data_IF_398110796224
#
_entry.id   IF_398110796224
#
_cell.length_a   1.000
_cell.length_b   1.000
_cell.length_c   1.000
_cell.angle_alpha   90.00
_cell.angle_beta   90.00
_cell.angle_gamma   90.00
#
_symmetry.space_group_name_H-M   'P 1'
#
loop_
_entity.id
_entity.type
_entity.pdbx_description
1 polymer ?
#
# COMPACT_ATOMS: atom_id res chain seq x y z
N UNK A 1 54.19 29.45 -57.31
CA UNK A 1 53.26 29.01 -56.24
C UNK A 1 52.19 30.02 -56.36
N UNK A 2 50.80 30.05 -56.33
CA UNK A 2 49.97 30.99 -56.50
C UNK A 2 49.20 30.85 -54.78
N UNK A 3 49.49 31.94 -53.98
CA UNK A 3 48.80 32.21 -53.30
C UNK A 3 47.42 32.82 -52.80
N UNK A 4 47.02 33.05 -53.85
CA UNK A 4 45.98 33.58 -54.13
C UNK A 4 44.42 33.09 -53.18
N UNK A 5 44.32 31.57 -52.63
CA UNK A 5 43.63 31.42 -52.09
C UNK A 5 43.94 31.38 -50.25
N UNK A 6 44.53 31.66 -49.77
CA UNK A 6 45.03 32.10 -48.37
C UNK A 6 44.55 32.70 -47.68
N UNK A 7 43.31 31.93 -46.93
CA UNK A 7 42.33 32.83 -45.76
C UNK A 7 43.30 33.47 -44.51
N UNK A 8 43.51 34.54 -44.58
CA UNK A 8 44.44 35.43 -43.52
C UNK A 8 43.62 34.70 -42.19
N UNK A 9 44.46 33.50 -41.53
CA UNK A 9 44.42 33.23 -40.35
C UNK A 9 46.18 34.12 -39.95
N UNK A 10 45.65 35.22 -38.42
CA UNK A 10 46.76 35.49 -37.83
C UNK A 10 47.49 34.32 -37.59
N UNK A 11 49.20 34.78 -37.32
CA UNK A 11 50.19 33.66 -36.73
C UNK A 11 49.80 33.39 -35.12
N UNK A 12 49.45 32.50 -35.03
CA UNK A 12 48.76 32.32 -33.18
C UNK A 12 47.18 32.33 -33.24
N UNK A 13 46.75 32.30 -34.52
CA UNK A 13 45.48 32.68 -34.33
C UNK A 13 44.61 31.67 -34.46
N UNK A 14 45.35 29.89 -34.33
CA UNK A 14 44.34 29.26 -34.78
C UNK A 14 44.06 28.93 -35.85
N UNK A 15 43.66 27.49 -36.11
CA UNK A 15 43.03 27.57 -37.67
C UNK A 15 41.28 27.83 -37.33
N UNK A 16 40.99 28.22 -38.81
CA UNK A 16 39.30 28.53 -38.83
C UNK A 16 38.69 27.27 -38.66
N UNK A 17 38.01 27.00 -37.71
CA UNK A 17 37.05 25.59 -37.75
C UNK A 17 36.07 25.50 -38.91
N UNK A 18 36.48 24.20 -39.77
CA UNK A 18 35.79 23.97 -41.14
C UNK A 18 33.99 23.88 -40.85
N UNK A 19 33.05 24.30 -41.74
CA UNK A 19 31.41 23.67 -41.41
C UNK A 19 31.39 22.83 -40.99
N UNK A 20 32.16 21.91 -41.10
CA UNK A 20 32.12 20.37 -41.08
C UNK A 20 32.65 20.19 -39.13
N UNK A 21 33.42 20.81 -38.54
CA UNK A 21 34.51 20.90 -37.25
C UNK A 21 32.91 21.82 -36.44
N UNK A 22 32.13 22.69 -37.01
CA UNK A 22 31.20 23.34 -36.29
C UNK A 22 29.94 22.38 -36.42
N UNK A 23 29.82 21.94 -37.03
CA UNK A 23 28.53 21.23 -37.12
C UNK A 23 28.85 20.00 -36.44
N UNK A 24 29.91 18.54 -36.20
CA UNK A 24 30.21 17.79 -35.23
C UNK A 24 30.30 18.44 -33.97
N UNK A 25 30.93 20.10 -33.58
CA UNK A 25 30.99 20.62 -32.67
C UNK A 25 29.49 20.91 -31.71
N UNK A 26 28.70 21.31 -32.63
CA UNK A 26 27.01 21.87 -32.25
C UNK A 26 26.23 20.53 -31.41
N UNK A 27 26.79 19.25 -32.54
CA UNK A 27 26.08 18.14 -32.29
C UNK A 27 26.67 17.13 -30.85
N UNK A 28 28.02 17.53 -30.50
CA UNK A 28 28.49 17.18 -29.83
C UNK A 28 27.71 18.19 -28.35
N UNK A 29 27.92 19.56 -27.63
CA UNK A 29 27.26 20.31 -27.63
C UNK A 29 25.90 20.29 -27.29
N UNK A 30 25.14 19.69 -28.15
CA UNK A 30 23.68 19.36 -27.93
C UNK A 30 23.54 17.91 -27.25
N UNK A 31 24.30 17.10 -27.32
CA UNK A 31 24.11 15.55 -26.72
C UNK A 31 24.74 15.61 -25.35
N UNK A 32 25.66 16.63 -24.66
CA UNK A 32 26.09 16.71 -23.71
C UNK A 32 25.18 17.74 -23.15
N UNK A 33 24.39 18.97 -23.79
CA UNK A 33 23.03 19.35 -23.35
C UNK A 33 22.31 18.27 -22.35
N UNK A 34 21.58 17.41 -23.94
CA UNK A 34 20.88 16.28 -23.43
C UNK A 34 21.27 15.49 -22.47
N UNK A 35 22.01 14.84 -21.88
CA UNK A 35 22.50 14.13 -21.09
C UNK A 35 22.64 15.03 -19.75
N UNK A 36 22.95 16.12 -19.79
CA UNK A 36 23.20 16.88 -18.22
C UNK A 36 21.42 17.27 -17.93
N UNK A 37 20.86 17.16 -18.45
CA UNK A 37 19.91 17.35 -18.00
C UNK A 37 18.26 17.00 -17.59
N UNK A 38 18.79 15.14 -18.52
CA UNK A 38 17.13 14.55 -18.40
C UNK A 38 16.80 13.07 -17.38
N UNK A 39 18.06 12.73 -17.16
CA UNK A 39 18.58 11.61 -15.87
C UNK A 39 19.73 10.91 -16.22
N UNK A 40 20.12 10.30 -15.11
CA UNK A 40 21.22 9.15 -14.87
C UNK A 40 20.48 8.25 -15.87
N UNK A 41 20.87 7.53 -17.00
CA UNK A 41 20.35 6.32 -17.59
C UNK A 41 20.85 5.21 -17.01
N UNK A 42 21.60 5.05 -16.00
CA UNK A 42 22.25 3.80 -15.08
C UNK A 42 20.81 3.73 -13.75
N UNK A 43 20.15 5.09 -13.48
CA UNK A 43 18.86 4.61 -12.66
C UNK A 43 17.22 4.32 -13.83
N UNK A 44 17.71 4.36 -14.89
CA UNK A 44 16.31 4.10 -15.51
C UNK A 44 15.85 2.46 -15.36
N UNK A 45 14.89 2.17 -15.14
CA UNK A 45 14.59 0.68 -14.66
C UNK A 45 14.38 -0.08 -16.43
N UNK A 46 14.03 0.90 -17.01
CA UNK A 46 13.35 0.40 -18.63
C UNK A 46 14.37 0.21 -19.58
N UNK A 47 15.30 1.24 -19.03
CA UNK A 47 16.76 1.02 -20.51
C UNK A 47 17.82 -0.27 -19.78
N UNK A 48 17.96 -0.93 -20.59
CA UNK A 48 19.32 -2.12 -20.53
C UNK A 48 19.91 -2.22 -21.71
N UNK A 49 21.65 -2.61 -21.78
CA UNK A 49 22.56 -3.02 -22.83
C UNK A 49 22.16 -4.27 -23.40
N UNK A 50 22.03 -4.98 -24.51
CA UNK A 50 21.91 -6.08 -25.07
C UNK A 50 23.57 -6.58 -25.21
N UNK A 51 23.32 -7.76 -25.46
CA UNK A 51 24.51 -8.71 -25.32
C UNK A 51 25.30 -8.12 -26.41
N UNK A 52 24.54 -6.93 -27.72
CA UNK A 52 25.13 -6.57 -28.39
C UNK A 52 26.05 -4.64 -28.51
N UNK A 53 25.68 -4.64 -27.15
CA UNK A 53 26.02 -3.07 -26.54
C UNK A 53 24.90 -2.42 -27.18
N UNK A 54 24.09 -2.51 -28.12
CA UNK A 54 22.71 -1.45 -28.49
C UNK A 54 22.02 -1.25 -26.76
N UNK A 55 21.26 -0.30 -26.82
CA UNK A 55 20.24 -0.08 -25.58
C UNK A 55 19.27 -0.46 -26.23
N UNK A 56 18.73 -0.95 -25.58
CA UNK A 56 17.15 -1.17 -25.74
C UNK A 56 16.04 -0.88 -24.65
N UNK A 57 14.33 -0.32 -24.95
CA UNK A 57 13.48 -0.07 -23.79
C UNK A 57 12.94 -1.35 -23.87
N UNK A 58 12.77 -1.64 -22.45
CA UNK A 58 11.65 -2.35 -21.91
C UNK A 58 10.46 -2.40 -22.36
N UNK A 59 10.10 -1.34 -22.14
CA UNK A 59 8.76 -0.55 -22.37
C UNK A 59 7.93 -0.52 -23.61
N UNK A 60 9.08 -0.34 -24.58
CA UNK A 60 8.44 0.24 -26.21
C UNK A 60 9.14 -0.96 -26.85
N UNK A 61 10.25 -2.36 -26.93
CA UNK A 61 10.37 -2.83 -27.40
C UNK A 61 11.48 -2.71 -28.86
N UNK A 62 12.35 -0.95 -28.35
CA UNK A 62 12.59 -0.09 -29.25
C UNK A 62 14.04 -0.47 -29.34
N UNK A 63 15.30 -0.52 -30.47
CA UNK A 63 16.58 -0.31 -30.27
C UNK A 63 16.71 1.07 -30.26
N UNK A 64 18.09 1.56 -29.78
CA UNK A 64 18.91 2.76 -30.29
C UNK A 64 20.29 2.36 -29.60
N UNK A 65 20.95 2.93 -30.97
CA UNK A 65 22.32 3.07 -31.16
C UNK A 65 22.99 3.67 -29.98
N UNK A 66 22.59 4.97 -29.67
CA UNK A 66 23.80 5.65 -28.74
C UNK A 66 22.39 6.18 -27.90
N UNK A 67 22.93 6.09 -26.58
CA UNK A 67 22.51 7.14 -25.33
C UNK A 67 21.38 8.22 -25.98
N UNK A 68 21.70 8.97 -26.84
CA UNK A 68 21.07 10.54 -27.30
C UNK A 68 19.98 9.96 -28.02
N UNK A 69 19.77 8.79 -28.99
CA UNK A 69 18.83 7.88 -29.50
C UNK A 69 18.01 7.67 -28.33
N UNK A 70 18.09 7.02 -27.48
CA UNK A 70 17.50 6.80 -26.42
C UNK A 70 16.85 8.08 -25.48
N UNK A 71 17.61 8.84 -24.84
CA UNK A 71 16.90 10.05 -24.69
C UNK A 71 16.24 10.58 -25.56
N UNK A 72 16.38 10.98 -26.92
CA UNK A 72 15.04 11.16 -27.91
C UNK A 72 14.05 10.74 -27.88
N UNK A 73 14.05 9.10 -27.61
CA UNK A 73 12.94 8.43 -27.20
C UNK A 73 12.10 8.41 -26.22
N UNK A 74 12.93 8.89 -25.20
CA UNK A 74 12.00 8.84 -23.92
C UNK A 74 10.89 10.19 -23.85
N UNK A 75 11.78 11.33 -24.38
CA UNK A 75 10.90 12.66 -24.79
C UNK A 75 9.29 12.05 -25.43
N UNK A 76 9.84 10.76 -26.60
CA UNK A 76 8.27 10.66 -27.28
C UNK A 76 7.28 10.19 -26.76
N UNK A 77 6.34 10.58 -27.88
CA UNK A 77 4.70 9.96 -27.35
C UNK A 77 4.64 8.53 -27.26
N UNK A 78 4.89 7.86 -27.88
CA UNK A 78 4.90 6.41 -27.95
C UNK A 78 5.21 5.92 -26.78
N UNK A 79 6.26 6.35 -25.96
CA UNK A 79 6.94 6.17 -24.81
C UNK A 79 6.40 6.51 -23.61
N UNK A 80 5.26 7.75 -23.57
CA UNK A 80 4.97 8.01 -22.71
C UNK A 80 3.55 7.51 -22.73
N UNK A 81 2.86 7.51 -23.81
CA UNK A 81 1.87 6.26 -23.96
C UNK A 81 1.91 5.09 -23.10
N UNK A 82 2.79 4.07 -23.76
CA UNK A 82 2.77 2.99 -23.49
C UNK A 82 3.43 3.03 -21.73
N UNK A 83 4.27 3.33 -20.89
CA UNK A 83 4.42 4.26 -19.85
C UNK A 83 3.16 4.12 -18.85
N UNK A 84 1.72 4.96 -19.09
CA UNK A 84 0.67 5.23 -18.89
C UNK A 84 -0.31 4.09 -18.97
N UNK A 85 -0.20 3.27 -20.17
CA UNK A 85 -0.38 1.84 -19.91
C UNK A 85 -0.21 0.96 -18.90
N UNK A 86 1.56 1.03 -18.93
CA UNK A 86 2.07 0.03 -18.02
C UNK A 86 1.35 0.61 -16.49
N UNK A 87 1.00 2.22 -16.44
CA UNK A 87 0.73 2.26 -15.13
C UNK A 87 -0.84 1.86 -14.74
N UNK A 88 -1.43 1.97 -15.51
CA UNK A 88 -3.40 1.17 -15.62
C UNK A 88 -3.13 -0.10 -15.43
N UNK A 89 -1.89 -0.67 -16.23
CA UNK A 89 -1.91 -2.05 -16.02
C UNK A 89 -1.20 -2.82 -14.40
N UNK A 90 -0.35 -1.90 -14.03
CA UNK A 90 -0.13 -2.57 -12.45
C UNK A 90 -1.12 -1.96 -11.61
N UNK A 91 -2.11 -0.91 -11.89
CA UNK A 91 -2.87 -0.43 -10.68
C UNK A 91 -3.84 -2.01 -10.94
N UNK A 92 -4.49 -2.36 -12.03
CA UNK A 92 -5.04 -3.15 -12.65
C UNK A 92 -4.54 -4.71 -11.98
N UNK A 93 -3.58 -4.60 -12.26
CA UNK A 93 -2.83 -6.12 -11.62
C UNK A 93 -2.59 -6.20 -9.87
N UNK A 94 -2.18 -4.74 -9.85
CA UNK A 94 -2.33 -4.84 -7.90
C UNK A 94 -3.49 -4.52 -7.60
N UNK A 95 -4.75 -4.29 -8.43
CA UNK A 95 -5.87 -4.61 -7.49
C UNK A 95 -6.18 -6.56 -7.25
N UNK A 96 -5.54 -7.00 -8.20
CA UNK A 96 -5.76 -8.40 -8.56
C UNK A 96 -4.74 -9.49 -8.07
N UNK A 97 -3.79 -9.32 -7.70
CA UNK A 97 -2.83 -9.89 -6.78
C UNK A 97 -3.03 -9.87 -5.31
N UNK A 98 -3.42 -10.59 -4.90
CA UNK A 98 -3.28 -10.85 -3.75
C UNK A 98 -3.02 -10.23 -2.56
N UNK A 99 -3.75 -10.11 -1.43
CA UNK A 99 -3.64 -9.02 -0.07
C UNK A 99 -2.02 -9.97 0.82
N UNK A 100 -1.06 -10.19 -0.16
CA UNK A 100 0.32 -10.52 0.56
C UNK A 100 1.65 -10.03 -0.04
N UNK A 101 1.32 -9.15 -0.52
CA UNK A 101 2.96 -8.39 -0.94
C UNK A 101 2.97 -7.40 -0.49
N UNK A 102 3.85 -7.34 0.51
CA UNK A 102 4.11 -6.64 1.85
C UNK A 102 4.37 -5.25 0.96
N UNK A 103 3.73 -4.61 0.95
CA UNK A 103 4.04 -2.96 1.33
C UNK A 103 5.46 -2.49 1.94
N UNK A 104 6.31 -1.72 0.94
CA UNK A 104 7.61 -1.78 1.37
C UNK A 104 7.76 -0.53 2.42
N UNK A 105 6.85 -0.75 3.45
CA UNK A 105 7.38 -0.15 4.85
C UNK A 105 8.31 -0.94 5.32
N UNK A 106 9.26 -0.29 5.39
CA UNK A 106 10.62 -0.79 6.67
C UNK A 106 10.24 -0.54 7.95
N UNK A 107 8.98 -0.66 7.93
CA UNK A 107 8.61 -0.78 9.47
C UNK A 107 8.52 -2.41 9.81
N UNK A 108 9.90 -2.09 11.00
CA UNK A 108 9.84 -3.61 11.74
C UNK A 108 8.88 -4.49 12.46
N UNK A 109 8.63 -5.32 12.16
CA UNK A 109 7.63 -5.99 12.10
C UNK A 109 7.96 -5.73 13.89
N UNK A 110 7.20 -5.57 15.13
CA UNK A 110 7.13 -5.61 16.40
C UNK A 110 6.69 -7.54 16.54
N UNK A 111 7.48 -7.82 17.21
CA UNK A 111 7.38 -9.19 17.79
C UNK A 111 7.16 -9.19 18.97
N UNK A 112 6.95 -10.71 20.21
CA UNK A 112 6.54 -10.46 21.19
C UNK A 112 6.13 -11.97 21.76
N UNK A 113 6.55 -12.18 22.84
CA UNK A 113 5.95 -14.14 23.13
C UNK A 113 4.64 -13.62 23.57
N UNK A 114 3.71 -14.56 22.92
CA UNK A 114 2.28 -14.39 23.41
C UNK A 114 2.17 -15.29 24.91
N UNK A 115 1.67 -14.45 25.89
CA UNK A 115 1.12 -14.90 27.12
C UNK A 115 0.24 -16.04 27.10
N UNK A 116 -1.26 -15.64 25.94
CA UNK A 116 -2.42 -16.43 26.30
C UNK A 116 -3.47 -15.44 25.83
N UNK A 117 -4.88 -15.70 25.75
CA UNK A 117 -5.80 -15.26 25.71
C UNK A 117 -6.27 -14.03 27.00
N UNK A 118 -6.60 -12.96 26.75
CA UNK A 118 -7.38 -12.00 27.54
C UNK A 118 -8.57 -12.54 28.04
N UNK A 119 -8.98 -12.06 29.53
CA UNK A 119 -10.54 -12.25 29.77
C UNK A 119 -11.01 -11.59 28.99
N UNK A 120 -12.48 -12.16 28.83
CA UNK A 120 -13.69 -10.90 28.69
C UNK A 120 -14.61 -11.49 29.18
N UNK A 121 -15.42 -10.42 29.36
CA UNK A 121 -17.00 -10.74 29.83
C UNK A 121 -18.05 -9.88 28.40
N UNK A 122 -19.15 -10.70 27.97
CA UNK A 122 -19.69 -9.84 26.91
C UNK A 122 -21.30 -9.58 27.79
N UNK A 123 -21.78 -8.56 27.86
CA UNK A 123 -23.41 -8.50 28.70
C UNK A 123 -24.06 -7.68 27.25
N UNK A 124 -24.97 -7.95 27.52
CA UNK A 124 -26.17 -7.26 26.55
C UNK A 124 -26.56 -6.18 27.19
N UNK A 125 -26.85 -4.67 26.43
CA UNK A 125 -27.52 -3.90 27.23
C UNK A 125 -28.38 -3.31 26.20
N UNK A 126 -29.50 -2.42 26.80
CA UNK A 126 -30.34 -1.80 26.41
C UNK A 126 -30.24 -0.47 26.69
N UNK A 127 -30.41 0.65 25.64
CA UNK A 127 -29.99 2.38 26.38
C UNK A 127 -31.78 2.61 26.63
N UNK A 128 -32.00 3.11 27.76
CA UNK A 128 -33.10 3.25 28.73
C UNK A 128 -33.69 4.61 27.82
N UNK A 129 -33.18 5.50 26.90
CA UNK A 129 -33.54 6.78 26.57
C UNK A 129 -34.55 5.61 24.94
N UNK A 130 -33.40 5.48 23.97
CA UNK A 130 -33.33 5.31 22.95
C UNK A 130 -34.20 3.66 22.68
N UNK A 131 -34.10 3.00 23.58
CA UNK A 131 -34.70 1.94 23.37
C UNK A 131 -33.45 0.67 22.85
N UNK A 132 -32.67 0.72 22.05
CA UNK A 132 -31.90 0.76 21.03
C UNK A 132 -31.10 -0.80 22.32
N UNK A 133 -30.96 -1.84 21.40
CA UNK A 133 -30.18 -2.98 22.31
C UNK A 133 -28.71 -2.82 21.70
N UNK A 134 -27.59 -2.94 22.61
CA UNK A 134 -26.26 -3.13 22.43
C UNK A 134 -25.90 -4.52 23.08
N UNK A 135 -24.18 -3.96 22.83
CA UNK A 135 -23.78 -5.06 23.58
C UNK A 135 -22.70 -4.16 24.35
N UNK A 136 -21.83 -4.87 25.54
CA UNK A 136 -20.86 -4.16 26.04
C UNK A 136 -19.98 -5.37 26.67
N UNK A 137 -18.68 -4.87 26.16
CA UNK A 137 -17.54 -6.19 26.29
C UNK A 137 -16.41 -5.33 26.92
N UNK A 138 -16.23 -5.80 28.09
CA UNK A 138 -15.36 -5.82 29.22
C UNK A 138 -14.31 -6.72 28.76
N UNK A 139 -12.74 -6.05 28.37
CA UNK A 139 -11.78 -6.86 28.52
C UNK A 139 -10.41 -6.84 29.66
N UNK A 140 -10.26 -8.10 29.92
CA UNK A 140 -9.05 -7.77 30.88
C UNK A 140 -7.48 -7.84 30.62
N UNK A 141 -7.02 -6.93 30.68
CA UNK A 141 -5.56 -7.14 30.45
C UNK A 141 -4.58 -6.46 31.44
N UNK A 142 -4.23 -7.51 32.40
CA UNK A 142 -3.57 -7.31 33.70
C UNK A 142 -1.37 -7.03 32.98
N UNK A 143 -1.55 -7.58 32.37
CA UNK A 143 0.08 -7.58 31.92
C UNK A 143 0.23 -6.66 30.79
N UNK A 144 -0.38 -5.35 30.60
CA UNK A 144 -0.58 -5.00 29.35
C UNK A 144 1.11 -4.13 29.16
N UNK A 145 1.48 -4.40 27.95
CA UNK A 145 2.83 -3.59 27.61
C UNK A 145 2.47 -2.26 26.88
N UNK A 146 1.04 -2.48 25.98
CA UNK A 146 0.38 -1.12 25.07
C UNK A 146 0.36 0.24 26.44
N UNK A 147 0.24 1.46 26.11
CA UNK A 147 -0.78 2.46 26.94
C UNK A 147 -2.26 2.17 26.76
N UNK A 148 -2.29 1.69 25.98
CA UNK A 148 -3.88 1.07 25.72
C UNK A 148 -4.44 0.18 24.59
N UNK A 149 -5.22 -0.85 24.84
CA UNK A 149 -5.35 -1.97 23.80
C UNK A 149 -6.01 -1.43 22.57
N UNK A 150 -5.83 -2.10 21.06
CA UNK A 150 -6.41 -1.27 20.09
C UNK A 150 -7.83 -2.72 19.80
N UNK A 151 -8.69 -1.72 18.98
CA UNK A 151 -9.49 -2.97 18.44
C UNK A 151 -10.46 -2.31 17.21
N UNK A 152 -10.70 -2.98 15.74
CA UNK A 152 -10.95 -2.83 14.86
C UNK A 152 -12.69 -4.01 14.56
N UNK A 153 -13.01 -2.68 13.94
CA UNK A 153 -14.44 -3.49 13.62
C UNK A 153 -13.92 -4.11 11.81
N UNK A 154 -14.08 -5.80 11.53
CA UNK A 154 -13.63 -6.14 10.28
C UNK A 154 -14.82 -6.73 9.40
N UNK A 155 -14.77 -6.65 7.78
CA UNK A 155 -15.14 -8.03 7.63
C UNK A 155 -15.32 -9.20 7.39
N UNK A 156 -15.93 -10.32 7.47
CA UNK A 156 -14.71 -11.17 6.87
C UNK A 156 -13.83 -11.64 5.99
N UNK A 157 -14.31 -10.70 4.42
CA UNK A 157 -13.36 -10.92 3.93
C UNK A 157 -12.07 -9.39 3.90
N UNK A 158 -12.09 -9.10 4.67
CA UNK A 158 -10.42 -8.41 5.47
C UNK A 158 -9.89 -9.16 6.36
N UNK A 159 -10.19 -10.31 6.44
CA UNK A 159 -9.66 -11.31 7.57
C UNK A 159 -8.71 -12.26 6.40
N UNK A 160 -7.27 -13.14 7.24
CA UNK A 160 -6.52 -13.48 7.02
C UNK A 160 -7.35 -14.80 6.36
N UNK A 161 -6.96 -15.53 4.75
CA UNK A 161 -7.39 -17.24 4.68
C UNK A 161 -7.86 -18.02 5.76
N UNK A 162 -6.21 -17.53 6.75
CA UNK A 162 -6.27 -18.54 8.21
C UNK A 162 -7.53 -17.95 9.27
N UNK A 163 -7.82 -16.65 9.57
CA UNK A 163 -8.77 -16.61 10.31
C UNK A 163 -10.27 -16.86 9.91
N UNK A 164 -10.27 -16.60 8.53
CA UNK A 164 -11.81 -17.03 7.76
C UNK A 164 -12.05 -19.11 8.07
N UNK A 165 -10.86 -19.69 8.41
CA UNK A 165 -10.93 -21.03 8.40
C UNK A 165 -11.31 -21.14 9.83
N UNK A 166 -10.76 -20.44 10.93
CA UNK A 166 -11.13 -20.33 11.62
C UNK A 166 -12.63 -20.02 12.64
N UNK A 167 -13.01 -18.86 11.67
CA UNK A 167 -14.56 -18.22 11.81
C UNK A 167 -15.58 -19.68 11.36
N UNK A 168 -15.45 -20.15 10.10
CA UNK A 168 -16.16 -21.32 10.05
C UNK A 168 -16.16 -22.67 10.83
N UNK A 169 -15.00 -22.98 11.29
CA UNK A 169 -14.71 -24.09 12.59
C UNK A 169 -15.82 -23.76 13.72
N UNK A 170 -15.52 -22.33 13.81
CA UNK A 170 -16.00 -22.13 15.25
C UNK A 170 -17.63 -21.74 15.10
N UNK A 171 -18.12 -20.97 14.25
CA UNK A 171 -19.78 -21.17 13.71
C UNK A 171 -20.19 -22.80 13.51
N UNK A 172 -19.36 -23.11 12.87
CA UNK A 172 -19.70 -24.83 12.98
C UNK A 172 -20.39 -25.80 14.20
N UNK A 173 -18.91 -25.29 14.76
CA UNK A 173 -18.86 -26.26 16.09
C UNK A 173 -19.99 -25.62 17.15
N UNK A 174 -20.81 -24.37 17.08
CA UNK A 174 -21.75 -23.87 18.02
C UNK A 174 -23.21 -24.04 17.60
N UNK A 175 -22.89 -24.54 16.03
CA UNK A 175 -24.06 -25.00 15.50
C UNK A 175 -24.99 -26.03 15.32
N UNK A 176 -23.60 -26.94 15.70
CA UNK A 176 -24.10 -28.58 16.18
C UNK A 176 -25.27 -29.04 17.17
N UNK A 177 -26.05 -27.81 16.90
CA UNK A 177 -27.82 -28.05 17.39
C UNK A 177 -28.46 -27.79 16.73
N UNK A 178 -29.64 -28.67 15.78
CA UNK A 178 -30.93 -28.77 15.23
C UNK A 178 -31.40 -27.48 14.57
N UNK A 179 -30.82 -26.32 14.36
CA UNK A 179 -30.92 -25.67 13.25
C UNK A 179 -30.26 -25.10 12.06
N UNK A 180 -30.60 -25.93 10.73
CA UNK A 180 -30.64 -26.09 9.34
C UNK A 180 -30.05 -24.65 8.39
N UNK A 181 -30.03 -23.61 9.22
CA UNK A 181 -30.02 -22.34 8.73
C UNK A 181 -28.40 -22.23 8.42
N UNK A 182 -27.81 -22.57 7.14
CA UNK A 182 -26.50 -22.27 6.73
C UNK A 182 -26.05 -20.79 6.37
N UNK A 183 -26.10 -19.97 8.25
CA UNK A 183 -25.87 -18.35 8.05
C UNK A 183 -24.05 -18.45 7.62
N UNK A 184 -23.45 -17.78 6.49
CA UNK A 184 -22.20 -18.10 5.80
C UNK A 184 -21.30 -17.03 6.58
N UNK A 185 -20.76 -17.52 7.06
CA UNK A 185 -19.68 -16.95 7.64
C UNK A 185 -19.48 -15.25 6.92
N UNK A 186 -19.47 -15.31 5.75
CA UNK A 186 -19.09 -14.08 4.72
C UNK A 186 -19.73 -13.10 5.21
N UNK A 187 -21.31 -13.28 5.73
CA UNK A 187 -21.93 -11.92 6.21
C UNK A 187 -21.98 -11.34 7.85
N UNK A 188 -21.25 -11.76 8.92
CA UNK A 188 -20.81 -11.42 9.60
C UNK A 188 -19.66 -10.49 9.45
N UNK A 189 -19.74 -9.63 10.54
CA UNK A 189 -18.74 -8.88 10.62
C UNK A 189 -17.96 -9.54 12.06
N UNK A 190 -16.59 -8.96 12.60
CA UNK A 190 -15.84 -9.33 13.33
C UNK A 190 -15.52 -7.89 14.47
N UNK A 191 -15.29 -8.07 15.34
CA UNK A 191 -14.98 -7.03 16.47
C UNK A 191 -13.30 -7.40 17.13
N UNK A 192 -12.59 -7.33 16.24
CA UNK A 192 -10.96 -7.75 16.79
C UNK A 192 -10.74 -6.75 18.08
N UNK A 193 -10.32 -7.44 18.96
CA UNK A 193 -9.14 -6.36 20.10
C UNK A 193 -8.18 -6.71 20.34
N UNK A 194 -7.04 -6.44 20.19
CA UNK A 194 -5.39 -6.59 20.60
C UNK A 194 -5.07 -5.67 21.58
N UNK A 195 -4.18 -6.21 22.51
CA UNK A 195 -3.50 -5.71 23.04
C UNK A 195 -2.34 -6.42 23.89
N UNK A 196 -1.48 -5.72 23.39
CA UNK A 196 0.51 -6.77 23.54
C UNK A 196 0.40 -6.76 25.04
N UNK A 197 1.28 -7.87 25.55
CA UNK A 197 1.48 -9.32 24.81
C UNK A 197 0.41 -10.41 24.18
N UNK A 198 -0.92 -10.43 24.82
CA UNK A 198 -2.01 -10.82 24.64
C UNK A 198 -2.50 -11.84 23.38
N UNK A 199 -3.06 -12.31 23.58
CA UNK A 199 -3.32 -13.53 22.03
C UNK A 199 -4.34 -11.71 21.59
N UNK A 200 -5.03 -11.97 20.32
CA UNK A 200 -6.23 -11.15 19.53
C UNK A 200 -7.01 -11.93 19.74
N UNK A 201 -8.48 -11.61 20.67
CA UNK A 201 -9.64 -11.81 20.00
C UNK A 201 -10.47 -11.22 19.18
N UNK A 202 -11.36 -11.89 19.02
CA UNK A 202 -12.58 -11.74 17.80
C UNK A 202 -14.22 -12.17 18.28
N UNK A 203 -15.17 -10.94 17.82
CA UNK A 203 -15.87 -11.72 18.81
C UNK A 203 -17.05 -11.36 17.21
N UNK A 204 -17.15 -11.95 17.20
CA UNK A 204 -18.43 -12.16 15.84
C UNK A 204 -19.67 -11.15 16.35
N UNK A 205 -20.01 -10.29 15.16
CA UNK A 205 -21.75 -9.65 15.57
C UNK A 205 -22.62 -10.17 13.88
N UNK A 206 -23.43 -10.52 14.31
CA UNK A 206 -24.42 -10.67 13.26
C UNK A 206 -24.81 -9.31 12.60
N UNK A 207 -24.70 -9.79 10.99
CA UNK A 207 -24.81 -8.59 10.45
C UNK A 207 -26.69 -7.63 9.97
N UNK A 208 -27.25 -8.27 10.61
CA UNK A 208 -28.81 -7.95 11.37
C UNK A 208 -29.01 -6.93 12.24
N UNK A 209 -27.60 -7.12 12.82
CA UNK A 209 -27.39 -5.62 13.44
C UNK A 209 -26.84 -4.83 13.23
N UNK A 210 -27.10 -3.59 12.43
CA UNK A 210 -26.77 -2.54 11.67
C UNK A 210 -25.67 -1.59 13.30
N UNK A 211 -24.52 -1.65 12.95
CA UNK A 211 -23.50 -0.82 13.87
C UNK A 211 -23.38 0.87 13.20
N UNK A 212 -23.51 1.73 13.78
CA UNK A 212 -23.81 3.44 13.51
C UNK A 212 -22.04 3.73 14.24
N UNK A 213 -21.55 3.83 12.80
CA UNK A 213 -20.06 4.08 13.46
C UNK A 213 -19.73 5.88 13.22
N UNK A 214 -19.17 6.44 14.17
CA UNK A 214 -19.04 7.27 13.82
C UNK A 214 -17.80 7.75 12.50
N UNK A 215 -18.42 9.13 12.01
CA UNK A 215 -17.76 9.34 10.76
C UNK A 215 -16.13 9.22 10.69
N UNK A 216 -15.70 10.08 11.93
CA UNK A 216 -14.79 10.32 12.55
C UNK A 216 -13.89 9.05 13.27
N UNK A 217 -12.97 7.97 13.07
CA UNK A 217 -12.77 6.47 13.47
C UNK A 217 -12.16 7.38 15.32
N UNK A 218 -11.77 8.44 15.60
CA UNK A 218 -11.60 9.09 17.05
C UNK A 218 -12.86 9.51 17.52
N UNK A 219 -14.04 9.54 17.32
CA UNK A 219 -14.90 10.33 17.68
C UNK A 219 -15.68 9.90 18.82
N UNK A 220 -16.43 9.62 19.97
CA UNK A 220 -17.31 9.31 20.45
C UNK A 220 -18.62 9.58 20.31
N UNK A 221 -19.52 8.71 19.96
CA UNK A 221 -20.93 8.39 19.95
C UNK A 221 -21.57 8.13 21.21
N UNK A 222 -22.82 8.61 21.64
CA UNK A 222 -23.73 8.13 22.59
C UNK A 222 -23.95 6.35 22.37
N UNK A 223 -23.86 6.11 20.59
CA UNK A 223 -24.35 4.41 20.08
C UNK A 223 -22.54 3.68 20.29
N UNK A 224 -21.68 4.41 20.61
CA UNK A 224 -20.63 3.78 20.13
C UNK A 224 -19.30 4.77 20.97
N UNK A 225 -18.62 4.15 21.89
CA UNK A 225 -17.62 4.39 22.75
C UNK A 225 -16.87 3.16 23.22
N UNK A 226 -15.62 3.74 23.79
CA UNK A 226 -14.73 3.00 24.26
C UNK A 226 -13.90 3.47 25.63
N UNK A 227 -13.45 2.76 26.51
CA UNK A 227 -12.74 3.46 27.80
C UNK A 227 -12.08 2.70 27.87
N UNK A 228 -10.81 2.86 28.40
CA UNK A 228 -9.11 2.21 28.88
C UNK A 228 -9.17 2.54 30.17
N UNK A 229 -9.35 1.60 31.49
CA UNK A 229 -9.51 1.73 32.42
C UNK A 229 -7.59 1.37 33.09
N UNK A 230 -6.76 2.16 33.13
CA UNK A 230 -5.51 1.59 32.99
C UNK A 230 -5.27 0.99 34.56
N UNK A 231 -5.78 1.61 35.77
CA UNK A 231 -5.87 1.24 36.95
C UNK A 231 -6.36 -0.10 36.94
N UNK A 232 -7.44 -0.45 36.92
CA UNK A 232 -7.91 -1.90 36.64
C UNK A 232 -7.46 -2.89 35.55
N UNK A 233 -6.75 -2.58 35.02
CA UNK A 233 -6.31 -2.96 33.52
C UNK A 233 -7.60 -3.55 32.76
N UNK A 234 -8.88 -2.69 32.93
CA UNK A 234 -9.98 -2.82 31.92
C UNK A 234 -10.36 -2.25 30.85
N UNK A 235 -10.33 -2.81 29.75
CA UNK A 235 -11.37 -1.91 28.48
C UNK A 235 -12.49 -2.42 28.24
N UNK A 236 -13.52 -1.24 28.13
CA UNK A 236 -14.32 -1.12 27.38
C UNK A 236 -14.77 -1.02 26.44
N UNK A 237 -15.90 -1.52 25.56
CA UNK A 237 -16.16 -1.70 24.39
C UNK A 237 -17.84 -1.73 24.58
N UNK A 238 -18.20 -0.49 24.32
CA UNK A 238 -19.72 -0.30 23.48
C UNK A 238 -20.09 -0.26 22.82
N UNK A 239 -21.13 -1.08 21.87
CA UNK A 239 -21.89 -0.68 20.98
C UNK A 239 -23.46 -0.73 20.95
N UNK A 240 -23.91 0.27 20.76
CA UNK A 240 -25.47 0.25 20.49
C UNK A 240 -26.02 -0.17 18.75
N UNK A 241 -27.07 -0.60 18.63
CA UNK A 241 -27.37 -1.70 17.41
C UNK A 241 -28.41 -0.45 17.10
N UNK A 242 -28.44 -0.04 15.56
CA UNK A 242 -29.62 0.44 15.17
C UNK A 242 -30.99 -0.27 15.64
N UNK A 243 -31.83 0.42 15.54
CA UNK A 243 -33.50 0.12 15.67
C UNK A 243 -33.63 -0.34 14.05
#
# INVERSE_FOLDING_TARGET
>A
MDYSNRFNSKKGAGQIASTEDQNIHTKNRVSELLQSHILDIENDPYVFKNHLGLLECKLCLTTHINEISYISHLSGRKHALNLERRRILDEKYNKNILPNSTTISNIEKRSWNKIGKPQYKITKIRDPDTLQIGILIVVKFPKITVSEPFFRLMSYYELTSKNQNYSKRFIKKFKEGDDEEEQEPNDNQYLIISGEPYENIAIIIPNDKEIEKPNDEFKFNNNYWWYWDNDIKEFYVQILYKN
#
